data_IF_927744405464
#
_entry.id   IF_927744405464
#
_cell.length_a   1.000
_cell.length_b   1.000
_cell.length_c   1.000
_cell.angle_alpha   90.00
_cell.angle_beta   90.00
_cell.angle_gamma   90.00
#
_symmetry.space_group_name_H-M   'P 1'
#
loop_
_entity.id
_entity.type
_entity.pdbx_description
1 polymer ?
#
# COMPACT_ATOMS: atom_id res chain seq x y z
N UNK A 1 -7.75 -0.94 14.44
CA UNK A 1 -9.19 -0.47 13.92
C UNK A 1 -9.29 -0.02 13.03
N UNK A 2 -10.29 0.28 12.61
CA UNK A 2 -10.61 1.39 11.31
C UNK A 2 -11.43 2.32 11.68
N UNK A 3 -11.12 3.35 11.37
CA UNK A 3 -12.32 4.45 11.70
C UNK A 3 -12.38 5.38 10.14
N UNK A 4 -13.67 6.26 10.27
CA UNK A 4 -14.33 6.87 9.24
C UNK A 4 -12.63 7.43 8.80
N UNK A 5 -11.90 7.99 9.31
CA UNK A 5 -11.45 8.23 8.34
C UNK A 5 -10.17 8.20 7.86
N UNK A 6 -9.99 6.34 8.20
CA UNK A 6 -9.40 5.62 7.36
C UNK A 6 -9.96 4.98 6.21
N UNK A 7 -11.27 4.75 6.33
CA UNK A 7 -12.10 4.24 5.27
C UNK A 7 -12.18 5.48 4.14
N UNK A 8 -12.03 6.79 4.66
CA UNK A 8 -12.11 7.70 3.52
C UNK A 8 -10.88 7.80 2.96
N UNK A 9 -9.89 7.95 3.41
CA UNK A 9 -8.39 7.71 3.08
C UNK A 9 -7.90 6.74 1.90
N UNK A 10 -8.58 5.46 2.33
CA UNK A 10 -8.37 4.08 1.23
C UNK A 10 -9.50 4.52 0.00
N UNK A 11 -10.51 5.30 0.34
CA UNK A 11 -11.73 5.27 -0.59
C UNK A 11 -10.82 6.15 -1.76
N UNK A 12 -10.28 7.22 -0.96
CA UNK A 12 -9.36 8.57 -1.87
C UNK A 12 -8.39 7.72 -2.55
N UNK A 13 -7.57 7.25 -2.13
CA UNK A 13 -6.50 6.16 -2.70
C UNK A 13 -7.05 5.44 -4.22
N UNK A 14 -8.33 4.77 -3.75
CA UNK A 14 -8.56 4.08 -4.93
C UNK A 14 -9.42 4.73 -5.99
N UNK A 15 -9.58 5.52 -5.95
CA UNK A 15 -10.56 6.90 -6.84
C UNK A 15 -9.45 7.35 -7.58
N UNK A 16 -8.29 7.64 -7.11
CA UNK A 16 -7.16 8.39 -7.49
C UNK A 16 -6.55 7.74 -8.38
N UNK A 17 -6.37 6.48 -7.90
CA UNK A 17 -5.84 5.44 -8.69
C UNK A 17 -5.92 4.62 -10.26
N UNK A 18 -7.57 4.92 -9.80
CA UNK A 18 -8.22 4.39 -10.73
C UNK A 18 -8.55 5.65 -11.74
N UNK A 19 -8.52 6.98 -11.49
CA UNK A 19 -8.64 7.92 -12.48
C UNK A 19 -7.86 8.20 -13.38
N UNK A 20 -6.11 7.80 -12.39
CA UNK A 20 -4.94 8.06 -13.53
C UNK A 20 -4.95 6.75 -14.23
N UNK A 21 -5.63 5.93 -13.35
CA UNK A 21 -5.02 4.35 -14.87
C UNK A 21 -6.66 3.75 -15.60
N UNK A 22 -6.94 4.79 -16.00
CA UNK A 22 -8.63 4.36 -16.03
C UNK A 22 -8.76 3.85 -17.51
N UNK A 23 -7.51 3.69 -18.06
CA UNK A 23 -7.39 2.82 -19.16
C UNK A 23 -6.81 1.84 -19.27
N UNK A 24 -6.08 1.43 -17.91
CA UNK A 24 -5.02 -0.03 -17.78
C UNK A 24 -6.20 -0.39 -17.49
N UNK A 25 -5.90 -1.91 -17.61
CA UNK A 25 -6.59 -3.49 -16.90
C UNK A 25 -5.56 -4.11 -16.38
N UNK A 26 -4.63 -3.91 -16.61
CA UNK A 26 -3.57 -4.74 -16.18
C UNK A 26 -3.23 -4.63 -14.27
N UNK A 27 -3.87 -4.73 -13.73
CA UNK A 27 -3.44 -4.30 -12.40
C UNK A 27 -4.71 -4.54 -11.38
N UNK A 28 -4.59 -4.49 -9.98
CA UNK A 28 -5.74 -5.04 -9.05
C UNK A 28 -4.74 -4.01 -7.73
N UNK A 29 -6.34 -3.10 -7.68
CA UNK A 29 -5.91 -2.24 -6.33
C UNK A 29 -7.07 -2.54 -5.55
N UNK A 30 -6.96 -2.30 -4.24
CA UNK A 30 -8.18 -2.82 -3.32
C UNK A 30 -7.51 -2.51 -1.86
N UNK A 31 -8.58 -2.10 -0.89
CA UNK A 31 -8.49 -1.91 0.37
C UNK A 31 -8.70 -3.02 1.59
N UNK A 32 -8.21 -2.76 2.30
CA UNK A 32 -8.46 -3.71 3.19
C UNK A 32 -9.13 -6.06 2.79
N UNK A 33 -8.20 -6.08 1.73
CA UNK A 33 -8.15 -6.94 1.67
C UNK A 33 -7.45 -8.29 2.45
N UNK A 34 -7.62 -9.11 2.62
CA UNK A 34 -6.78 -10.42 3.33
C UNK A 34 -5.65 -11.09 2.47
N UNK A 35 -4.58 -10.98 2.49
CA UNK A 35 -3.75 -11.82 1.47
C UNK A 35 -3.56 -13.31 2.62
N UNK A 36 -3.57 -14.31 1.82
CA UNK A 36 -2.85 -15.64 2.57
C UNK A 36 -1.97 -15.98 1.55
N UNK A 37 -0.72 -15.94 2.54
CA UNK A 37 0.59 -16.39 1.46
C UNK A 37 1.16 -17.48 2.06
N UNK A 38 0.50 -18.22 3.15
CA UNK A 38 0.97 -19.50 3.57
C UNK A 38 -0.59 -20.52 3.47
N UNK A 39 -0.49 -21.80 3.23
CA UNK A 39 -1.76 -22.66 3.87
C UNK A 39 -1.84 -22.72 5.03
N UNK A 40 -0.98 -22.65 5.74
CA UNK A 40 -0.74 -22.43 7.03
C UNK A 40 -1.70 -21.28 7.70
N UNK A 41 -1.66 -20.51 7.10
CA UNK A 41 -1.88 -19.59 7.73
C UNK A 41 -3.42 -18.83 7.38
N UNK A 42 -4.07 -19.91 6.91
CA UNK A 42 -5.99 -19.99 6.83
C UNK A 42 -6.49 -20.05 7.93
N UNK A 43 -5.78 -20.65 9.04
CA UNK A 43 -6.42 -20.98 10.05
C UNK A 43 -6.06 -20.33 11.03
N UNK A 44 -5.10 -18.93 11.20
CA UNK A 44 -4.84 -18.12 11.89
C UNK A 44 -5.95 -16.66 11.75
N UNK A 45 -6.37 -16.57 12.87
CA UNK A 45 -7.03 -15.03 13.04
C UNK A 45 -6.79 -13.93 12.96
N UNK A 46 -5.51 -13.79 13.20
CA UNK A 46 -4.00 -12.76 13.10
C UNK A 46 -3.83 -12.14 11.65
N UNK A 47 -4.23 -12.70 10.78
CA UNK A 47 -3.96 -12.43 9.59
C UNK A 47 -4.60 -11.27 8.62
N UNK A 48 -4.22 -10.23 8.78
CA UNK A 48 -5.03 -9.16 7.66
C UNK A 48 -3.78 -9.21 6.58
N UNK A 49 -4.80 -8.29 5.75
CA UNK A 49 -4.37 -7.63 4.47
C UNK A 49 -4.25 -5.91 5.06
N UNK A 50 -2.78 -5.63 4.13
CA UNK A 50 -2.74 -4.05 4.17
C UNK A 50 -3.78 -3.31 4.21
N UNK A 51 -3.67 -1.98 4.66
CA UNK A 51 -5.00 -1.39 4.39
C UNK A 51 -5.07 -0.87 3.32
N UNK A 52 -4.07 -0.80 1.87
CA UNK A 52 -4.28 -0.40 0.52
C UNK A 52 -3.07 -1.50 0.30
N UNK A 53 -3.51 -1.81 -1.12
CA UNK A 53 -2.24 -2.39 -2.00
C UNK A 53 -2.75 -2.73 -3.33
N UNK A 54 -1.96 -2.36 -4.34
CA UNK A 54 -1.59 -2.72 -5.64
C UNK A 54 -0.61 -4.39 -5.86
N UNK A 55 -1.21 -4.78 -6.98
CA UNK A 55 -0.64 -5.52 -7.39
C UNK A 55 -0.66 -5.27 -9.13
N UNK A 56 0.29 -5.28 -10.01
CA UNK A 56 0.81 -5.21 -11.49
C UNK A 56 0.85 -6.18 -12.15
N UNK A 57 0.53 -6.17 -13.34
CA UNK A 57 0.56 -7.29 -14.23
C UNK A 57 -0.27 -8.59 -13.63
N UNK A 58 -1.48 -8.25 -13.42
CA UNK A 58 -2.64 -9.27 -12.88
C UNK A 58 -3.60 -8.87 -13.69
N UNK A 59 -4.40 -9.96 -13.75
CA UNK A 59 -6.14 -9.04 -14.26
C UNK A 59 -6.96 -8.64 -13.23
N UNK A 60 -7.36 -7.17 -13.22
CA UNK A 60 -8.36 -6.32 -12.68
C UNK A 60 -9.49 -7.38 -12.29
N UNK A 61 -9.85 -7.98 -11.86
CA UNK A 61 -11.53 -8.40 -11.60
C UNK A 61 -11.65 -8.45 -9.75
N UNK A 62 -12.72 -8.44 -9.00
CA UNK A 62 -13.04 -8.76 -8.08
C UNK A 62 -12.66 -10.03 -7.09
N UNK A 63 -12.59 -9.70 -6.19
CA UNK A 63 -11.65 -10.79 -5.17
C UNK A 63 -12.38 -10.73 -3.81
N UNK A 64 -12.76 -11.25 -3.18
CA UNK A 64 -12.46 -11.59 -1.57
C UNK A 64 -11.66 -11.91 -1.33
N UNK A 65 -10.57 -12.14 -1.76
CA UNK A 65 -9.08 -12.20 -0.78
C UNK A 65 -7.98 -12.54 -1.81
N UNK A 66 -6.85 -12.73 -1.48
CA UNK A 66 -5.72 -12.33 -1.63
C UNK A 66 -4.95 -13.83 -1.67
N UNK A 67 -4.98 -14.71 -2.30
CA UNK A 67 -4.62 -16.15 -1.92
C UNK A 67 -3.58 -16.23 -3.05
N UNK A 68 -2.11 -16.01 -2.27
CA UNK A 68 -1.00 -16.43 -2.86
C UNK A 68 -0.93 -17.59 -4.00
N UNK A 69 -1.19 -18.33 -3.93
CA UNK A 69 -0.72 -19.87 -4.92
C UNK A 69 -1.80 -19.70 -5.77
N UNK A 70 -3.13 -18.85 -5.79
CA UNK A 70 -4.05 -18.86 -6.62
C UNK A 70 -3.81 -17.99 -7.43
N UNK A 71 -2.96 -17.09 -7.13
CA UNK A 71 -2.19 -15.61 -8.13
C UNK A 71 -0.70 -15.47 -9.05
N UNK A 72 -0.06 -17.23 -9.19
CA UNK A 72 0.90 -17.19 -9.20
C UNK A 72 1.76 -16.46 -8.25
N UNK A 73 1.71 -16.64 -7.35
CA UNK A 73 2.58 -16.28 -6.65
C UNK A 73 3.15 -14.72 -6.92
N UNK A 74 2.20 -14.04 -6.78
CA UNK A 74 2.40 -12.60 -6.70
C UNK A 74 2.13 -11.72 -5.44
N UNK A 75 2.89 -11.26 -5.16
CA UNK A 75 2.95 -10.29 -3.86
C UNK A 75 2.82 -9.13 -4.50
N UNK A 76 1.77 -7.92 -3.23
CA UNK A 76 2.17 -6.82 -3.89
C UNK A 76 3.08 -5.53 -4.49
N UNK A 77 3.57 -4.96 -5.30
CA UNK A 77 3.79 -4.24 -5.80
C UNK A 77 4.08 -3.10 -4.94
N UNK A 78 3.11 -2.60 -4.23
CA UNK A 78 3.09 -1.07 -3.73
C UNK A 78 2.01 -1.64 -2.48
N UNK A 79 2.28 -1.47 -1.41
CA UNK A 79 1.70 -1.04 -0.21
C UNK A 79 1.44 0.05 0.86
N UNK A 80 0.34 0.49 1.12
CA UNK A 80 -0.15 1.75 2.21
C UNK A 80 -0.42 1.12 3.19
N UNK A 81 -0.37 1.91 4.36
CA UNK A 81 -0.83 1.85 5.91
C UNK A 81 -1.14 2.55 6.41
N UNK A 82 -2.02 2.67 6.99
CA UNK A 82 -2.63 3.63 7.77
C UNK A 82 -2.47 3.87 9.05
N UNK A 83 -1.63 4.39 10.16
CA UNK A 83 -1.07 4.61 11.11
C UNK A 83 -2.49 5.01 12.29
N UNK A 84 -2.57 4.53 13.57
CA UNK A 84 -3.14 4.89 14.36
C UNK A 84 -2.63 5.33 15.70
N UNK A 85 -2.64 5.91 16.86
CA UNK A 85 -2.37 6.22 17.48
C UNK A 85 -2.07 4.98 18.66
N UNK A 86 -3.06 4.60 18.89
CA UNK A 86 -3.13 3.04 20.05
C UNK A 86 -1.71 1.96 19.55
N UNK A 87 -1.61 1.82 18.21
CA UNK A 87 -0.85 0.64 17.83
C UNK A 87 0.26 1.00 16.72
N UNK A 88 0.50 2.23 16.80
CA UNK A 88 1.58 2.76 15.68
C UNK A 88 2.81 1.94 15.54
N UNK A 89 3.33 2.43 16.77
CA UNK A 89 5.01 1.80 16.88
C UNK A 89 4.85 0.57 16.02
N UNK A 90 4.51 -0.47 17.44
CA UNK A 90 4.94 -1.91 17.71
C UNK A 90 4.50 -2.50 16.00
N UNK A 91 2.98 -2.23 15.88
CA UNK A 91 2.34 -2.41 14.65
C UNK A 91 3.48 -1.98 12.81
N UNK A 92 3.84 -1.13 13.08
CA UNK A 92 4.33 -0.15 12.14
C UNK A 92 5.75 -1.09 11.75
N UNK A 93 6.44 -1.67 12.76
CA UNK A 93 7.92 -2.04 12.84
C UNK A 93 7.56 -3.55 12.47
N UNK A 94 6.36 -4.42 12.67
CA UNK A 94 6.29 -5.82 12.85
C UNK A 94 6.23 -6.01 11.40
N UNK A 95 4.90 -4.83 10.60
CA UNK A 95 4.31 -5.12 9.24
C UNK A 95 5.47 -4.49 8.52
N UNK A 96 5.98 -3.27 8.82
CA UNK A 96 7.97 -3.41 7.86
C UNK A 96 8.33 -4.59 7.80
N UNK A 97 8.79 -5.03 8.66
CA UNK A 97 9.54 -6.22 8.59
C UNK A 97 8.89 -7.46 7.63
N UNK A 98 7.64 -7.71 7.83
CA UNK A 98 7.04 -8.75 7.22
C UNK A 98 7.35 -8.36 5.74
N UNK A 99 7.30 -6.83 5.39
CA UNK A 99 6.53 -6.58 4.27
C UNK A 99 8.05 -6.80 3.19
N UNK A 100 9.04 -6.50 3.90
CA UNK A 100 10.41 -6.62 3.25
C UNK A 100 10.94 -7.90 3.36
N UNK A 101 10.62 -9.03 4.12
CA UNK A 101 11.39 -10.49 4.64
C UNK A 101 10.62 -10.67 4.03
N UNK A 102 9.27 -11.34 3.94
CA UNK A 102 8.36 -12.29 3.25
C UNK A 102 7.98 -12.01 2.33
N UNK A 103 7.19 -10.98 2.02
CA UNK A 103 6.47 -10.48 0.59
C UNK A 103 7.34 -9.80 -0.42
N UNK A 104 8.41 -9.24 0.17
CA UNK A 104 9.84 -8.41 -0.81
C UNK A 104 9.06 -7.49 -1.23
N UNK A 105 7.86 -6.93 -0.89
CA UNK A 105 7.15 -5.75 -1.56
C UNK A 105 8.40 -4.90 -1.91
N UNK A 106 8.13 -4.01 -3.47
CA UNK A 106 9.08 -3.31 -3.69
C UNK A 106 8.96 -2.49 -3.00
N UNK A 107 7.78 -1.44 -2.97
CA UNK A 107 7.60 -0.24 -2.39
C UNK A 107 6.31 -0.18 -1.03
N UNK A 108 6.82 0.51 0.07
CA UNK A 108 6.12 0.36 1.01
C UNK A 108 5.92 1.55 1.59
N UNK A 109 4.73 2.41 2.21
CA UNK A 109 4.34 3.94 2.26
C UNK A 109 3.63 3.56 3.93
N UNK A 110 3.49 4.50 4.70
CA UNK A 110 2.67 4.42 5.75
C UNK A 110 2.23 6.31 5.70
N UNK A 111 1.08 6.34 6.46
CA UNK A 111 0.46 7.91 6.41
C UNK A 111 -0.52 7.88 7.71
N UNK A 112 0.14 8.32 8.80
CA UNK A 112 -1.03 8.95 9.95
C UNK A 112 -2.27 10.09 9.50
N UNK A 113 -3.48 9.66 9.32
CA UNK A 113 -4.55 10.72 8.71
C UNK A 113 -4.69 11.75 9.53
N UNK A 114 -3.96 11.72 11.15
CA UNK A 114 -4.12 12.59 11.94
C UNK A 114 -3.16 13.40 12.22
N UNK A 115 -2.26 12.98 12.44
CA UNK A 115 -0.48 13.39 12.56
C UNK A 115 -0.07 14.23 11.32
N UNK A 116 -0.56 13.19 9.82
CA UNK A 116 -0.06 13.63 8.79
C UNK A 116 1.61 12.92 8.98
N UNK A 117 1.81 12.19 9.38
CA UNK A 117 3.32 11.41 9.10
C UNK A 117 3.55 10.79 7.94
N UNK A 118 4.10 10.93 7.23
CA UNK A 118 3.94 10.36 5.75
C UNK A 118 5.22 10.07 5.42
N UNK A 119 5.63 8.57 4.78
CA UNK A 119 6.76 7.82 5.22
C UNK A 119 6.97 7.13 3.84
N UNK A 120 8.11 6.76 2.98
CA UNK A 120 8.16 6.12 2.61
C UNK A 120 9.46 5.04 1.94
N UNK A 121 9.16 3.74 1.38
CA UNK A 121 10.59 2.82 1.41
C UNK A 121 10.53 2.35 -0.19
N UNK A 122 11.72 2.11 -0.46
CA UNK A 122 11.92 1.11 -0.88
C UNK A 122 12.85 0.12 -1.03
N UNK A 123 12.73 -0.99 -1.63
CA UNK A 123 13.36 -2.22 -1.78
C UNK A 123 14.40 -2.34 -2.42
N UNK A 124 15.72 -1.97 -1.45
CA UNK A 124 17.19 -2.13 -2.13
C UNK A 124 17.83 -3.52 -1.54
N UNK A 125 18.00 -4.55 -2.31
CA UNK A 125 19.03 -5.56 -1.97
C UNK A 125 18.31 -6.13 -0.79
N UNK A 126 17.19 -5.83 -1.01
CA UNK A 126 16.70 -7.04 0.50
C UNK A 126 16.21 -5.99 1.40
N UNK A 127 16.31 -4.93 1.39
CA UNK A 127 16.44 -4.28 2.61
C UNK A 127 15.59 -2.73 2.34
N UNK A 128 14.90 -2.60 3.03
CA UNK A 128 13.79 -1.25 3.05
C UNK A 128 14.80 0.09 2.95
N UNK A 129 14.79 1.07 2.36
CA UNK A 129 15.52 2.27 1.97
C UNK A 129 14.61 3.53 2.03
N UNK A 130 14.62 4.30 2.97
CA UNK A 130 13.71 5.63 2.91
C UNK A 130 13.99 6.11 1.68
N UNK A 131 12.71 6.79 1.04
CA UNK A 131 12.58 7.39 -0.04
C UNK A 131 13.16 8.88 0.06
N UNK A 132 13.31 9.64 -0.74
CA UNK A 132 14.01 11.04 -0.59
C UNK A 132 12.60 11.88 -0.82
N UNK A 133 11.88 12.95 -0.20
CA UNK A 133 11.12 13.60 -0.67
C UNK A 133 11.22 14.53 -1.74
N UNK A 134 10.45 15.00 -2.65
CA UNK A 134 10.82 16.23 -3.58
C UNK A 134 10.70 17.68 -3.19
N UNK A 135 10.46 18.55 -3.36
CA UNK A 135 10.63 20.17 -3.04
C UNK A 135 9.36 20.25 -2.76
N UNK A 136 8.35 19.33 -3.12
CA UNK A 136 6.94 19.89 -2.51
C UNK A 136 6.62 18.48 -1.53
N UNK A 137 7.83 18.04 -0.97
CA UNK A 137 8.02 16.78 0.00
C UNK A 137 6.88 15.96 -0.07
N UNK A 138 6.49 14.99 -1.28
CA UNK A 138 6.23 14.51 -2.35
C UNK A 138 6.84 12.39 -2.66
N UNK A 139 6.33 12.01 -2.18
CA UNK A 139 7.44 10.81 -2.84
C UNK A 139 7.05 10.04 -4.23
N UNK A 140 8.52 9.45 -4.72
CA UNK A 140 8.04 9.13 -5.85
C UNK A 140 7.72 7.37 -5.95
N UNK A 141 7.00 7.04 -6.77
CA UNK A 141 6.43 5.86 -6.74
C UNK A 141 7.21 5.48 -8.11
N UNK A 142 8.32 4.45 -8.25
CA UNK A 142 8.76 3.53 -9.60
C UNK A 142 7.72 2.86 -9.89
N UNK A 143 7.13 2.00 -8.58
CA UNK A 143 6.08 1.04 -9.52
C UNK A 143 5.19 1.63 -9.81
N UNK A 144 4.04 2.21 -9.49
CA UNK A 144 2.94 2.98 -9.88
C UNK A 144 3.53 4.41 -10.89
N UNK A 145 4.71 4.77 -11.01
CA UNK A 145 5.06 5.64 -12.18
C UNK A 145 4.02 7.25 -11.45
N UNK A 146 3.72 7.14 -10.26
CA UNK A 146 3.33 8.24 -9.96
C UNK A 146 3.83 8.80 -8.63
N UNK A 147 3.43 10.22 -8.01
CA UNK A 147 4.17 10.73 -7.28
C UNK A 147 3.01 10.56 -5.82
N UNK A 148 3.48 10.04 -4.58
CA UNK A 148 2.62 10.47 -3.40
C UNK A 148 2.58 10.79 -2.41
N UNK A 149 1.44 11.84 -2.06
CA UNK A 149 1.90 13.20 -1.37
C UNK A 149 1.07 13.94 -0.15
N UNK A 150 1.09 14.48 0.48
CA UNK A 150 0.10 14.92 1.83
C UNK A 150 -0.70 16.15 0.91
N UNK A 151 -1.56 16.36 0.52
CA UNK A 151 -2.82 17.64 0.19
C UNK A 151 -3.69 17.63 0.81
N UNK A 152 -4.40 18.73 1.78
CA UNK A 152 -4.97 18.83 2.38
C UNK A 152 -5.64 18.01 2.98
N UNK A 153 -4.88 17.35 3.99
CA UNK A 153 -4.95 16.76 5.26
C UNK A 153 -4.82 14.70 4.39
N UNK A 154 -4.83 14.98 3.55
CA UNK A 154 -5.03 13.30 2.77
C UNK A 154 -3.76 13.07 1.74
N UNK A 155 -3.43 11.71 1.84
CA UNK A 155 -2.27 11.17 0.78
C UNK A 155 -3.29 11.26 -0.30
N UNK A 156 -2.23 11.56 -1.27
CA UNK A 156 -2.57 12.00 -2.83
C UNK A 156 -1.67 10.68 -3.28
N UNK A 157 -2.35 11.19 -5.14
CA UNK A 157 -1.19 10.63 -5.90
C UNK A 157 -1.64 11.58 -6.91
N UNK A 158 -0.26 11.92 -7.62
CA UNK A 158 0.05 13.07 -8.45
C UNK A 158 0.49 12.84 -9.59
N UNK A 159 0.43 12.90 -10.61
CA UNK A 159 1.31 12.76 -11.87
C UNK A 159 2.77 12.87 -11.97
N UNK A 160 3.64 12.09 -12.61
CA UNK A 160 4.59 13.30 -13.20
C UNK A 160 5.26 14.31 -13.03
N UNK A 161 3.64 15.23 -14.13
CA UNK A 161 4.17 16.37 -14.43
C UNK A 161 3.38 17.68 -13.08
N UNK A 162 3.45 16.46 -12.07
CA UNK A 162 3.28 17.96 -10.73
C UNK A 162 1.37 17.94 -10.56
N UNK A 163 0.27 17.38 -11.17
CA UNK A 163 -0.68 17.76 -11.36
C UNK A 163 -1.71 17.12 -10.64
#
# INVERSE_FOLDING_TARGET
MESDLHREQIELLLACLKWWWRERTDFYATGNLTIFFSPEHITTRDFRGPDFFVVLDTENKPRKSWVLWAEGGKYPNAIVELLSNSTAKVDKELKKQLYQDTFRTPEYFWFHPHTLEFKGFSLVRGKYQPLEPNEQEWLWSSQLELFLGVYESKLRFFSPRGN
#
